data_IF_636994524259
#
_entry.id   IF_636994524259
#
_cell.length_a   1.000
_cell.length_b   1.000
_cell.length_c   1.000
_cell.angle_alpha   90.00
_cell.angle_beta   90.00
_cell.angle_gamma   90.00
#
_symmetry.space_group_name_H-M   'P 1'
#
loop_
_entity.id
_entity.type
_entity.pdbx_description
1 polymer ?
#
# COMPACT_ATOMS: atom_id res chain seq x y z
N UNK A 1 45.83 70.10 -6.09
CA UNK A 1 45.87 68.07 -6.25
C UNK A 1 44.84 68.03 -5.52
N UNK A 2 43.64 67.31 -5.61
CA UNK A 2 42.88 66.56 -4.31
C UNK A 2 42.20 65.12 -4.78
N UNK A 3 42.80 64.66 -4.43
CA UNK A 3 42.58 63.33 -5.42
C UNK A 3 41.22 62.92 -4.49
N UNK A 4 40.27 62.35 -6.02
CA UNK A 4 38.90 62.18 -5.53
C UNK A 4 39.51 60.66 -5.33
N UNK A 5 38.61 59.94 -3.85
CA UNK A 5 38.97 58.88 -3.39
C UNK A 5 38.52 57.84 -4.61
N UNK A 6 38.95 57.29 -4.98
CA UNK A 6 38.38 55.86 -5.72
C UNK A 6 37.46 54.99 -5.07
N UNK A 7 35.89 55.35 -5.19
CA UNK A 7 34.76 54.38 -4.50
C UNK A 7 34.78 53.41 -5.56
N UNK A 8 35.35 52.30 -4.78
CA UNK A 8 35.49 50.83 -5.57
C UNK A 8 33.94 50.65 -5.12
N UNK A 9 32.99 50.40 -5.99
CA UNK A 9 31.41 49.44 -5.70
C UNK A 9 32.01 48.51 -5.62
N UNK A 10 31.39 47.83 -4.14
CA UNK A 10 31.41 46.65 -3.30
C UNK A 10 30.32 45.82 -4.25
N UNK A 11 30.61 44.80 -4.47
CA UNK A 11 30.20 43.82 -5.46
C UNK A 11 29.01 43.66 -4.71
N UNK A 12 27.33 43.45 -5.38
CA UNK A 12 26.11 43.16 -4.46
C UNK A 12 26.47 41.59 -4.57
N UNK A 13 27.05 40.80 -3.55
CA UNK A 13 26.88 39.35 -3.14
C UNK A 13 25.31 38.89 -2.70
N UNK A 14 24.98 39.44 -2.50
CA UNK A 14 23.51 39.66 -1.72
C UNK A 14 22.43 39.76 -2.85
N UNK A 15 22.32 39.78 -3.77
CA UNK A 15 21.49 40.00 -4.88
C UNK A 15 21.84 38.28 -5.71
N UNK A 16 23.04 37.74 -6.17
CA UNK A 16 23.73 37.04 -6.47
C UNK A 16 23.14 35.37 -5.55
N UNK A 17 23.27 35.46 -4.65
CA UNK A 17 22.62 34.63 -3.70
C UNK A 17 21.45 34.42 -3.84
N UNK A 18 20.89 35.36 -3.74
CA UNK A 18 19.15 35.08 -3.34
C UNK A 18 18.84 34.63 -5.26
N UNK A 19 19.11 34.56 -6.33
CA UNK A 19 18.77 34.24 -7.31
C UNK A 19 19.35 32.66 -7.43
N UNK A 20 20.53 32.47 -6.95
CA UNK A 20 20.74 31.28 -6.83
C UNK A 20 20.39 30.25 -6.07
N UNK A 21 19.84 30.38 -4.91
CA UNK A 21 18.67 29.97 -4.03
C UNK A 21 17.64 30.06 -4.82
N UNK A 22 16.88 30.68 -5.24
CA UNK A 22 15.93 30.38 -5.88
C UNK A 22 15.50 29.42 -7.32
N UNK A 23 16.53 29.82 -7.94
CA UNK A 23 16.92 28.52 -8.88
C UNK A 23 16.84 27.41 -8.33
N UNK A 24 17.45 27.39 -7.19
CA UNK A 24 17.91 25.50 -6.70
C UNK A 24 16.69 25.18 -5.98
N UNK A 25 15.78 26.11 -5.34
CA UNK A 25 14.66 26.06 -5.14
C UNK A 25 13.71 25.42 -6.17
N UNK A 26 13.58 26.11 -7.10
CA UNK A 26 13.03 26.10 -8.58
C UNK A 26 13.11 24.64 -9.23
N UNK A 27 14.67 24.39 -9.54
CA UNK A 27 15.22 23.11 -10.09
C UNK A 27 14.71 21.98 -9.11
N UNK A 28 15.06 21.73 -8.10
CA UNK A 28 14.16 20.90 -6.91
C UNK A 28 12.53 20.57 -6.85
N UNK A 29 12.03 21.69 -7.27
CA UNK A 29 10.36 21.46 -7.16
C UNK A 29 9.83 21.41 -8.80
N UNK A 30 10.87 21.39 -9.86
CA UNK A 30 10.56 21.19 -11.13
C UNK A 30 10.82 19.40 -11.14
N UNK A 31 11.16 18.72 -10.69
CA UNK A 31 11.20 17.94 -10.97
C UNK A 31 10.58 16.62 -9.88
N UNK A 32 9.67 16.86 -9.45
CA UNK A 32 8.86 15.97 -8.35
C UNK A 32 7.63 16.31 -9.07
N UNK A 33 7.35 16.25 -10.37
CA UNK A 33 5.65 16.45 -10.41
C UNK A 33 5.25 15.16 -11.98
N UNK A 34 6.69 14.58 -12.22
CA UNK A 34 5.98 13.06 -12.96
C UNK A 34 6.09 11.97 -12.70
N UNK A 35 4.42 11.83 -12.19
CA UNK A 35 3.95 10.62 -12.24
C UNK A 35 2.89 10.50 -11.28
N UNK A 36 1.32 11.13 -12.13
CA UNK A 36 0.39 11.11 -11.01
C UNK A 36 -1.01 10.58 -11.70
N UNK A 37 -1.11 9.98 -12.27
CA UNK A 37 -1.98 9.10 -13.51
C UNK A 37 -1.76 7.67 -13.34
N UNK A 38 -0.93 7.23 -13.70
CA UNK A 38 -0.74 5.55 -13.29
C UNK A 38 -0.70 5.15 -11.72
N UNK A 39 -1.27 5.93 -11.25
CA UNK A 39 -1.63 5.32 -9.19
C UNK A 39 -2.95 4.95 -9.05
N UNK A 40 -3.88 5.61 -10.09
CA UNK A 40 -5.66 5.16 -10.06
C UNK A 40 -5.59 3.84 -9.70
N UNK A 41 -5.25 2.79 -10.76
CA UNK A 41 -5.43 1.86 -11.08
C UNK A 41 -4.74 0.66 -9.97
N UNK A 42 -3.60 0.85 -9.82
CA UNK A 42 -2.81 0.11 -8.62
C UNK A 42 -3.70 0.51 -7.47
N UNK A 43 -3.76 1.61 -7.35
CA UNK A 43 -4.45 2.21 -5.57
C UNK A 43 -5.66 0.90 -5.56
N UNK A 44 -6.49 1.56 -6.71
CA UNK A 44 -7.93 0.63 -6.62
C UNK A 44 -7.37 -1.25 -6.13
N UNK A 45 -6.89 -1.51 -7.27
CA UNK A 45 -6.26 -2.78 -7.01
C UNK A 45 -6.11 -3.58 -5.50
N UNK A 46 -5.07 -2.40 -5.05
CA UNK A 46 -4.20 -3.12 -3.89
C UNK A 46 -5.93 -2.60 -2.69
N UNK A 47 -6.26 -1.64 -3.25
CA UNK A 47 -7.80 -1.33 -1.65
C UNK A 47 -8.79 -2.87 -2.33
N UNK A 48 -8.92 -3.09 -3.14
CA UNK A 48 -9.78 -4.51 -3.55
C UNK A 48 -9.04 -5.73 -3.22
N UNK A 49 -8.11 -6.10 -2.91
CA UNK A 49 -7.19 -6.95 -1.93
C UNK A 49 -7.21 -6.85 -0.71
N UNK A 50 -6.72 -5.31 0.16
CA UNK A 50 -7.44 -5.36 1.41
C UNK A 50 -8.25 -5.69 2.08
N UNK A 51 -9.13 -5.15 1.04
CA UNK A 51 -10.60 -5.42 1.62
C UNK A 51 -10.96 -6.90 2.00
N UNK A 52 -10.37 -7.56 0.68
CA UNK A 52 -10.48 -9.81 0.97
C UNK A 52 -9.84 -9.81 2.02
N UNK A 53 -8.44 -9.57 2.27
CA UNK A 53 -7.65 -10.20 3.20
C UNK A 53 -8.36 -10.26 4.53
N UNK A 54 -8.50 -8.63 4.80
CA UNK A 54 -9.17 -8.11 5.67
C UNK A 54 -10.69 -8.74 6.24
N UNK A 55 -11.23 -9.04 5.66
CA UNK A 55 -12.94 -9.99 5.99
C UNK A 55 -11.94 -11.59 5.89
N UNK A 56 -10.94 -11.64 5.54
CA UNK A 56 -10.43 -12.97 5.96
C UNK A 56 -9.91 -13.26 6.99
N UNK A 57 -8.81 -12.44 7.65
CA UNK A 57 -8.10 -12.09 8.96
C UNK A 57 -9.40 -11.79 9.91
N UNK A 58 -10.46 -11.22 9.86
CA UNK A 58 -11.09 -10.91 10.63
C UNK A 58 -12.26 -12.23 10.72
N UNK A 59 -12.60 -12.91 9.52
CA UNK A 59 -12.91 -14.60 9.65
C UNK A 59 -12.21 -15.41 10.66
N UNK A 60 -10.82 -15.28 10.80
CA UNK A 60 -9.95 -15.75 11.34
C UNK A 60 -10.31 -15.53 13.00
N UNK A 61 -10.02 -14.30 13.12
CA UNK A 61 -10.28 -13.46 14.42
C UNK A 61 -12.04 -14.34 14.77
N UNK A 62 -12.95 -14.25 14.34
CA UNK A 62 -14.81 -14.20 14.55
C UNK A 62 -14.39 -16.21 15.20
N UNK A 63 -13.84 -16.78 14.26
CA UNK A 63 -13.50 -18.32 14.56
C UNK A 63 -12.58 -18.58 15.45
N UNK A 64 -11.37 -18.09 15.93
CA UNK A 64 -10.88 -18.56 16.85
C UNK A 64 -11.90 -17.98 18.14
N UNK A 65 -12.12 -17.09 18.76
CA UNK A 65 -12.93 -16.26 19.65
C UNK A 65 -14.34 -16.86 19.75
N UNK A 66 -14.54 -18.37 19.00
CA UNK A 66 -15.57 -18.99 19.10
C UNK A 66 -17.03 -18.36 19.26
N UNK A 67 -17.69 -16.98 17.27
CA UNK A 67 -18.00 -16.68 17.68
C UNK A 67 -19.64 -17.29 17.06
N UNK A 68 -20.72 -16.73 17.37
CA UNK A 68 -21.87 -17.99 17.02
C UNK A 68 -22.28 -17.57 15.86
N UNK A 69 -22.24 -18.87 14.58
CA UNK A 69 -22.46 -18.76 13.04
C UNK A 69 -24.10 -18.43 12.99
N UNK A 70 -25.01 -18.54 14.35
CA UNK A 70 -26.38 -18.42 13.82
C UNK A 70 -26.45 -16.57 13.31
N UNK A 71 -25.29 -16.04 14.19
CA UNK A 71 -25.43 -14.17 14.31
C UNK A 71 -25.08 -14.16 12.44
N UNK A 72 -26.09 -12.95 12.33
CA UNK A 72 -26.48 -12.56 10.68
C UNK A 72 -24.89 -12.37 10.63
N UNK A 73 -24.43 -11.06 11.15
CA UNK A 73 -23.15 -10.34 10.95
C UNK A 73 -22.01 -11.33 10.60
N UNK A 74 -21.82 -12.49 11.73
CA UNK A 74 -20.85 -13.33 11.79
C UNK A 74 -21.03 -14.20 10.58
N UNK A 75 -22.31 -14.97 10.06
CA UNK A 75 -22.19 -15.50 9.25
C UNK A 75 -22.27 -14.96 7.70
N UNK A 76 -22.48 -13.88 7.87
CA UNK A 76 -22.09 -12.83 6.64
C UNK A 76 -20.65 -12.52 6.29
N UNK A 77 -19.96 -12.57 7.28
CA UNK A 77 -18.30 -12.54 7.13
C UNK A 77 -18.05 -13.79 6.96
N UNK A 78 -18.19 -15.24 6.77
CA UNK A 78 -18.19 -16.44 6.33
C UNK A 78 -18.29 -16.80 4.89
N UNK A 79 -19.57 -16.32 4.58
CA UNK A 79 -19.77 -16.24 3.46
C UNK A 79 -19.44 -15.51 2.44
N UNK A 80 -19.06 -14.19 2.66
CA UNK A 80 -18.37 -13.79 1.75
C UNK A 80 -16.98 -14.24 1.55
N UNK A 81 -16.56 -14.59 2.52
CA UNK A 81 -15.24 -14.74 2.61
C UNK A 81 -14.83 -16.90 2.25
N UNK A 82 -15.75 -17.29 1.87
CA UNK A 82 -15.72 -18.71 1.78
C UNK A 82 -15.50 -19.05 0.53
N UNK A 83 -15.74 -18.38 -0.71
CA UNK A 83 -15.24 -18.58 -1.60
C UNK A 83 -13.40 -18.47 -2.23
N UNK A 84 -13.34 -17.61 -1.15
CA UNK A 84 -11.42 -17.33 -1.22
C UNK A 84 -10.48 -18.27 -0.38
N UNK A 85 -11.52 -18.61 0.58
CA UNK A 85 -11.06 -19.81 1.16
C UNK A 85 -10.97 -20.90 0.97
N UNK A 86 -12.21 -21.28 0.49
CA UNK A 86 -12.73 -23.06 -0.18
C UNK A 86 -11.40 -23.75 -0.76
N UNK A 87 -10.62 -22.76 -1.92
CA UNK A 87 -9.56 -23.36 -2.83
C UNK A 87 -8.47 -24.23 -1.94
N UNK A 88 -8.52 -23.48 -0.96
CA UNK A 88 -7.00 -23.66 0.26
C UNK A 88 -7.44 -25.20 0.61
N UNK A 89 -8.66 -24.89 1.32
CA UNK A 89 -9.47 -26.17 2.42
C UNK A 89 -9.60 -27.66 1.31
N UNK A 90 -9.58 -27.24 0.38
CA UNK A 90 -10.08 -28.43 -1.12
C UNK A 90 -8.30 -29.21 -1.27
N UNK A 91 -7.81 -28.27 -1.64
CA UNK A 91 -6.34 -28.48 -2.03
C UNK A 91 -5.43 -29.25 -0.99
N UNK A 92 -5.97 -28.36 -0.31
CA UNK A 92 -4.80 -29.85 1.07
C UNK A 92 -5.76 -30.56 2.23
N UNK A 93 -7.09 -31.01 1.25
CA UNK A 93 -7.70 -31.70 2.36
C UNK A 93 -8.14 -31.14 3.84
N UNK A 94 -7.65 -29.76 3.84
CA UNK A 94 -7.82 -29.29 5.72
C UNK A 94 -9.17 -29.19 5.85
N UNK A 95 -8.67 -29.76 7.27
CA UNK A 95 -10.28 -29.82 8.12
C UNK A 95 -9.80 -27.93 9.42
N UNK A 96 -11.13 -28.25 9.61
CA UNK A 96 -11.18 -26.81 10.78
C UNK A 96 -10.45 -28.08 12.30
N UNK A 97 -9.48 -27.19 12.91
CA UNK A 97 -9.78 -27.74 14.58
C UNK A 97 -9.69 -26.93 15.29
N UNK A 98 -10.84 -27.72 16.20
CA UNK A 98 -11.48 -26.72 17.08
C UNK A 98 -10.31 -26.97 18.52
N UNK A 99 -10.94 -25.97 19.52
CA UNK A 99 -10.17 -25.77 20.27
C UNK A 99 -11.33 -25.04 21.62
N UNK A 100 -11.61 -25.47 23.11
CA UNK A 100 -12.93 -24.98 23.14
C UNK A 100 -13.56 -24.70 22.64
N UNK A 101 -14.20 -23.70 22.78
CA UNK A 101 -15.15 -22.55 21.80
C UNK A 101 -14.20 -21.95 20.45
N UNK A 102 -13.22 -22.29 20.32
CA UNK A 102 -12.81 -21.81 19.26
C UNK A 102 -12.52 -22.60 18.00
N UNK A 103 -12.53 -22.33 16.69
CA UNK A 103 -11.72 -22.78 15.78
C UNK A 103 -10.91 -22.28 15.02
N UNK A 104 -9.78 -22.92 14.62
CA UNK A 104 -8.53 -22.57 13.52
C UNK A 104 -9.01 -23.19 12.48
N UNK A 105 -8.70 -22.75 11.32
CA UNK A 105 -8.72 -22.38 9.87
C UNK A 105 -7.74 -22.34 9.02
N UNK A 106 -6.50 -23.36 9.27
CA UNK A 106 -5.41 -23.62 8.37
C UNK A 106 -5.54 -23.00 6.92
N UNK A 107 -6.94 -23.38 6.14
CA UNK A 107 -6.75 -22.98 5.13
C UNK A 107 -7.22 -21.39 4.97
N UNK A 108 -7.25 -21.26 5.95
CA UNK A 108 -7.85 -19.82 5.48
C UNK A 108 -6.54 -18.41 6.30
N UNK A 109 -5.68 -18.87 7.12
CA UNK A 109 -4.50 -18.56 7.11
C UNK A 109 -3.96 -18.57 5.78
N UNK A 110 -3.95 -19.78 5.34
CA UNK A 110 -2.96 -19.86 3.64
C UNK A 110 -3.43 -19.10 2.56
N UNK A 111 -4.84 -18.97 2.94
CA UNK A 111 -5.99 -18.03 1.94
C UNK A 111 -5.07 -16.14 2.30
N UNK A 112 -4.70 -15.71 3.32
CA UNK A 112 -4.20 -14.88 3.74
C UNK A 112 -3.06 -14.78 2.90
N UNK A 113 -2.13 -15.47 3.60
CA UNK A 113 -0.43 -15.69 3.16
C UNK A 113 -0.75 -15.77 1.17
N UNK A 114 -1.57 -16.28 0.94
CA UNK A 114 -1.35 -16.15 -0.51
C UNK A 114 -1.97 -14.80 -1.70
N UNK A 115 -3.18 -14.06 -0.48
CA UNK A 115 -3.66 -12.71 -1.43
C UNK A 115 -2.59 -11.88 -1.02
N UNK A 116 -2.13 -11.67 0.05
CA UNK A 116 -0.50 -10.81 0.56
C UNK A 116 0.21 -11.38 -0.96
N UNK A 117 0.91 -12.12 -0.86
CA UNK A 117 1.83 -12.53 -2.05
C UNK A 117 1.13 -12.19 -3.63
N UNK A 118 0.20 -12.56 -3.90
CA UNK A 118 -0.50 -12.45 -5.14
C UNK A 118 -0.61 -10.91 -5.43
N UNK A 119 -0.68 -10.17 -4.15
CA UNK A 119 -1.07 -8.42 -3.85
C UNK A 119 0.40 -7.69 -4.33
N UNK A 120 0.59 -7.67 -3.65
CA UNK A 120 2.18 -7.70 -4.05
C UNK A 120 3.09 -8.32 -5.25
N UNK A 121 2.34 -9.41 -5.94
CA UNK A 121 3.41 -9.52 -7.05
C UNK A 121 2.61 -9.28 -8.38
N UNK A 122 0.94 -9.24 -8.41
CA UNK A 122 0.35 -7.87 -9.34
C UNK A 122 0.94 -6.68 -9.31
N UNK A 123 1.06 -6.11 -8.21
CA UNK A 123 1.65 -4.59 -7.84
C UNK A 123 2.95 -4.53 -8.65
N UNK A 124 4.16 -5.42 -8.02
CA UNK A 124 5.24 -5.33 -8.59
C UNK A 124 4.97 -5.69 -10.50
N UNK A 125 4.39 -6.75 -10.95
CA UNK A 125 4.08 -6.52 -12.06
C UNK A 125 3.75 -5.48 -12.99
N UNK A 126 2.65 -5.12 -12.41
CA UNK A 126 1.82 -3.74 -13.09
C UNK A 126 3.20 -2.50 -13.04
N UNK A 127 3.94 -2.08 -11.75
CA UNK A 127 4.92 -1.35 -12.08
C UNK A 127 6.11 -1.54 -13.12
N UNK A 128 6.76 -2.83 -13.59
CA UNK A 128 7.70 -2.83 -14.31
C UNK A 128 6.95 -2.49 -16.05
N UNK A 129 5.75 -2.94 -16.00
CA UNK A 129 5.24 -2.61 -17.36
C UNK A 129 4.86 -1.53 -17.45
N UNK A 130 4.60 -0.73 -16.66
CA UNK A 130 4.19 1.18 -16.81
C UNK A 130 5.47 1.81 -16.78
N UNK A 131 6.57 0.88 -16.55
CA UNK A 131 8.20 1.68 -16.48
C UNK A 131 8.51 1.14 -18.32
N UNK A 132 7.90 1.06 -18.76
CA UNK A 132 8.20 1.08 -19.92
C UNK A 132 9.15 2.75 -20.67
N UNK A 133 10.25 2.52 -21.20
CA UNK A 133 11.14 3.37 -21.81
C UNK A 133 10.61 4.47 -22.33
#
# INVERSE_FOLDING_TARGET
>A
MIGLAEQKEEPDWRSQDTGRHLQAVEEKQGSGRQSSSQHKLTRFINYAFVIVESLILFRIFLKVFGSNPENAFVAMIYRLTDPFVSPFLSAFNLRPTRFGLGVIEFGAILAIAFFVLLNYAITKLIGILASRP
#
